data_IF_421189201781
#
_entry.id   IF_421189201781
#
_cell.length_a   1.000
_cell.length_b   1.000
_cell.length_c   1.000
_cell.angle_alpha   90.00
_cell.angle_beta   90.00
_cell.angle_gamma   90.00
#
_symmetry.space_group_name_H-M   'P 1'
#
loop_
_entity.id
_entity.type
_entity.pdbx_description
1 polymer ?
#
# COMPACT_ATOMS: atom_id res chain seq x y z
N UNK A 1 -51.95 15.58 -46.44
CA UNK A 1 -50.71 14.90 -45.76
C UNK A 1 -49.76 13.72 -46.26
N UNK A 2 -49.18 13.66 -47.62
CA UNK A 2 -48.17 12.98 -47.84
C UNK A 2 -47.46 12.26 -46.87
N UNK A 3 -46.99 11.38 -45.90
CA UNK A 3 -46.44 11.28 -44.79
C UNK A 3 -45.59 10.53 -45.52
N UNK A 4 -43.88 11.25 -44.84
CA UNK A 4 -42.32 11.28 -45.59
C UNK A 4 -42.56 9.81 -44.98
N UNK A 5 -42.84 8.58 -45.65
CA UNK A 5 -42.29 7.10 -44.99
C UNK A 5 -40.92 6.76 -45.62
N UNK A 6 -40.36 7.65 -46.56
CA UNK A 6 -38.67 7.45 -46.52
C UNK A 6 -37.53 7.81 -45.85
N UNK A 7 -38.52 9.04 -45.10
CA UNK A 7 -37.89 9.93 -44.01
C UNK A 7 -38.06 9.20 -42.75
N UNK A 8 -39.06 8.75 -42.39
CA UNK A 8 -38.72 8.01 -40.88
C UNK A 8 -38.65 6.50 -40.93
N UNK A 9 -38.41 6.40 -42.36
CA UNK A 9 -37.57 4.48 -42.48
C UNK A 9 -35.90 4.81 -42.19
N UNK A 10 -35.77 5.76 -43.13
CA UNK A 10 -34.02 6.46 -42.91
C UNK A 10 -33.81 6.82 -41.45
N UNK A 11 -35.11 6.96 -40.90
CA UNK A 11 -34.54 7.87 -39.04
C UNK A 11 -34.55 6.43 -38.24
N UNK A 12 -35.44 5.42 -38.55
CA UNK A 12 -35.31 4.33 -38.03
C UNK A 12 -34.29 3.33 -38.27
N UNK A 13 -33.68 3.13 -39.33
CA UNK A 13 -32.56 2.74 -40.00
C UNK A 13 -31.23 2.95 -38.78
N UNK A 14 -31.53 4.69 -39.05
CA UNK A 14 -30.32 5.44 -37.73
C UNK A 14 -30.07 5.21 -36.72
N UNK A 15 -31.41 5.29 -36.03
CA UNK A 15 -31.60 5.20 -34.79
C UNK A 15 -31.27 3.48 -33.84
N UNK A 16 -31.53 2.50 -34.77
CA UNK A 16 -31.52 1.09 -35.04
C UNK A 16 -29.96 1.09 -35.17
N UNK A 17 -29.11 1.63 -35.83
CA UNK A 17 -27.84 1.48 -36.40
C UNK A 17 -27.20 2.60 -35.26
N UNK A 18 -27.63 3.46 -34.14
CA UNK A 18 -26.66 4.12 -32.81
C UNK A 18 -26.18 2.99 -32.28
N UNK A 19 -26.76 2.03 -31.58
CA UNK A 19 -26.38 0.84 -30.50
C UNK A 19 -25.63 0.30 -31.46
N UNK A 20 -25.11 0.16 -32.23
CA UNK A 20 -23.68 -0.23 -32.89
C UNK A 20 -22.94 0.18 -33.05
N UNK A 21 -22.33 1.39 -32.91
CA UNK A 21 -21.22 2.39 -33.08
C UNK A 21 -21.01 2.90 -31.50
N UNK A 22 -21.44 1.95 -30.43
CA UNK A 22 -21.40 2.93 -29.17
C UNK A 22 -20.55 1.60 -28.03
N UNK A 23 -20.65 0.51 -28.83
CA UNK A 23 -19.89 -0.77 -27.96
C UNK A 23 -18.69 -0.87 -27.62
N UNK A 24 -18.19 -1.45 -27.18
CA UNK A 24 -17.12 -1.62 -26.36
C UNK A 24 -16.87 -2.91 -27.41
N UNK A 25 -15.19 -2.99 -28.48
CA UNK A 25 -14.81 -3.85 -29.37
C UNK A 25 -13.22 -4.36 -28.80
N UNK A 26 -13.08 -5.48 -29.24
CA UNK A 26 -11.57 -6.19 -29.25
C UNK A 26 -10.74 -5.08 -29.77
N UNK A 27 -9.63 -4.06 -28.82
CA UNK A 27 -8.56 -3.32 -29.38
C UNK A 27 -7.04 -4.57 -29.87
N UNK A 28 -7.49 -5.09 -28.60
CA UNK A 28 -5.63 -5.67 -28.56
C UNK A 28 -6.06 -7.55 -28.02
N UNK A 29 -5.20 -8.32 -28.39
CA UNK A 29 -5.12 -9.41 -27.43
C UNK A 29 -3.51 -9.94 -27.02
N UNK A 30 -3.18 -9.66 -26.31
CA UNK A 30 -1.36 -10.09 -25.99
C UNK A 30 -1.76 -11.55 -25.24
N UNK A 31 -0.93 -12.28 -24.79
CA UNK A 31 -0.39 -13.60 -24.00
C UNK A 31 -1.09 -13.44 -22.38
N UNK A 32 -1.21 -12.19 -22.00
CA UNK A 32 -1.27 -11.61 -20.79
C UNK A 32 -3.24 -11.50 -20.45
N UNK A 33 -3.43 -10.66 -21.55
CA UNK A 33 -5.12 -10.33 -21.41
C UNK A 33 -5.64 -9.78 -22.98
N UNK A 34 -7.30 -9.69 -22.99
CA UNK A 34 -7.99 -9.11 -24.28
C UNK A 34 -8.06 -8.05 -23.62
N UNK A 35 -8.28 -6.75 -24.31
CA UNK A 35 -8.43 -5.50 -24.16
C UNK A 35 -9.42 -4.85 -24.99
N UNK A 36 -10.86 -4.51 -24.47
CA UNK A 36 -11.88 -4.19 -24.93
C UNK A 36 -12.14 -2.83 -24.55
N UNK A 37 -12.12 -1.51 -25.52
CA UNK A 37 -12.43 -0.22 -25.40
C UNK A 37 -13.63 0.17 -26.19
N UNK A 38 -13.80 1.27 -26.29
CA UNK A 38 -14.92 2.59 -26.82
C UNK A 38 -13.28 2.55 -27.89
N UNK A 39 -14.22 2.82 -29.30
CA UNK A 39 -13.27 3.66 -30.25
C UNK A 39 -12.75 5.02 -29.88
N UNK A 40 -13.07 5.68 -29.34
CA UNK A 40 -12.75 7.42 -28.86
C UNK A 40 -11.50 6.95 -27.52
N UNK A 41 -11.60 5.70 -27.37
CA UNK A 41 -10.23 5.25 -26.52
C UNK A 41 -9.17 4.27 -26.96
N UNK A 42 -9.38 4.37 -28.06
CA UNK A 42 -8.45 3.28 -28.86
C UNK A 42 -6.94 3.54 -28.74
N UNK A 43 -6.75 5.09 -28.95
CA UNK A 43 -4.92 5.86 -29.07
C UNK A 43 -4.31 5.43 -27.64
N UNK A 44 -5.34 5.98 -26.45
CA UNK A 44 -4.90 5.86 -25.25
C UNK A 44 -4.43 4.45 -24.63
N UNK A 45 -5.80 3.51 -24.90
CA UNK A 45 -5.57 1.98 -24.70
C UNK A 45 -4.59 1.47 -25.30
N UNK A 46 -4.41 2.03 -26.69
CA UNK A 46 -2.42 1.18 -27.20
C UNK A 46 -1.71 1.31 -26.56
N UNK A 47 -1.42 2.75 -25.80
CA UNK A 47 -0.39 2.75 -25.35
C UNK A 47 -0.35 2.05 -24.33
N UNK A 48 -1.14 1.92 -23.11
CA UNK A 48 -1.11 0.93 -21.72
C UNK A 48 -0.80 -0.74 -22.16
N UNK A 49 -0.48 -1.62 -23.80
CA UNK A 49 -0.32 -2.46 -24.04
C UNK A 49 1.14 -2.56 -23.52
N UNK A 50 2.29 -1.91 -23.99
CA UNK A 50 3.45 -2.63 -23.79
C UNK A 50 3.94 -2.43 -22.21
N UNK A 51 3.64 -1.23 -21.44
CA UNK A 51 3.79 -0.90 -20.21
C UNK A 51 3.17 -2.04 -19.43
N UNK A 52 1.79 -2.15 -19.29
CA UNK A 52 0.71 -3.35 -18.54
C UNK A 52 1.57 -4.67 -19.27
N UNK A 53 2.22 -5.26 -20.48
CA UNK A 53 2.46 -6.80 -20.34
C UNK A 53 4.02 -6.68 -19.39
N UNK A 54 4.85 -5.52 -19.69
CA UNK A 54 5.65 -5.88 -19.03
C UNK A 54 5.50 -6.07 -17.21
N UNK A 55 5.06 -5.11 -16.78
CA UNK A 55 4.80 -5.46 -15.16
C UNK A 55 4.14 -6.62 -15.28
N UNK A 56 3.06 -7.05 -15.86
CA UNK A 56 2.11 -8.86 -15.92
C UNK A 56 3.29 -9.35 -16.03
N UNK A 57 4.31 -9.93 -16.91
CA UNK A 57 5.35 -10.48 -17.58
C UNK A 57 6.26 -10.58 -16.01
N UNK A 58 7.31 -9.41 -15.34
CA UNK A 58 7.79 -9.22 -14.38
C UNK A 58 6.93 -9.95 -13.41
N UNK A 59 5.21 -10.08 -12.68
CA UNK A 59 4.71 -10.58 -11.81
C UNK A 59 4.64 -12.35 -11.84
N UNK A 60 4.44 -12.74 -13.20
CA UNK A 60 4.62 -14.05 -13.46
C UNK A 60 6.02 -14.85 -13.00
N UNK A 61 6.90 -14.09 -13.58
CA UNK A 61 7.99 -14.01 -13.42
C UNK A 61 8.23 -14.37 -11.92
N UNK A 62 8.26 -13.31 -11.19
CA UNK A 62 8.55 -13.43 -9.79
C UNK A 62 7.89 -14.34 -9.05
N UNK A 63 6.48 -14.65 -9.38
CA UNK A 63 6.02 -15.67 -8.63
C UNK A 63 6.20 -16.92 -9.05
N UNK A 64 6.67 -17.34 -10.54
CA UNK A 64 6.93 -18.68 -11.13
C UNK A 64 5.77 -19.01 -11.49
N UNK A 65 4.40 -18.26 -12.28
CA UNK A 65 3.35 -18.85 -12.96
C UNK A 65 2.84 -18.39 -13.42
N UNK A 66 2.41 -18.82 -14.38
CA UNK A 66 1.56 -18.85 -15.80
C UNK A 66 -0.38 -18.90 -15.87
N UNK A 67 -0.69 -18.29 -16.14
CA UNK A 67 -2.38 -18.68 -16.34
C UNK A 67 -2.39 -19.22 -17.45
N UNK A 68 -3.37 -20.56 -17.37
CA UNK A 68 -3.73 -21.24 -18.87
C UNK A 68 -4.30 -20.11 -19.36
N UNK A 69 -5.58 -19.41 -18.74
CA UNK A 69 -6.10 -18.57 -19.31
C UNK A 69 -5.16 -16.64 -19.32
N UNK A 70 -6.59 -15.86 -20.06
CA UNK A 70 -6.15 -14.61 -20.39
C UNK A 70 -7.22 -13.91 -19.58
N UNK A 71 -7.29 -12.67 -18.59
CA UNK A 71 -8.33 -11.84 -18.34
C UNK A 71 -8.90 -10.90 -19.47
N UNK A 72 -10.05 -10.82 -20.00
CA UNK A 72 -10.17 -9.54 -19.81
C UNK A 72 -10.86 -8.75 -19.47
N UNK A 73 -10.07 -7.30 -20.08
CA UNK A 73 -10.18 -5.74 -19.45
C UNK A 73 -10.63 -5.06 -20.55
N UNK A 74 -12.12 -4.37 -20.00
CA UNK A 74 -12.94 -3.48 -20.49
C UNK A 74 -12.53 -1.64 -20.13
N UNK A 75 -12.47 -1.15 -20.90
CA UNK A 75 -12.31 0.23 -21.04
C UNK A 75 -13.44 1.08 -20.84
N UNK A 76 -14.00 1.43 -19.86
CA UNK A 76 -15.34 2.19 -20.12
C UNK A 76 -15.15 3.32 -20.05
N UNK A 77 -15.95 3.77 -21.27
CA UNK A 77 -15.51 5.23 -21.72
C UNK A 77 -16.12 6.54 -20.82
N UNK A 78 -17.35 6.21 -19.86
CA UNK A 78 -17.69 7.52 -19.11
C UNK A 78 -18.21 6.63 -17.36
N UNK A 79 -18.17 7.35 -16.45
CA UNK A 79 -18.43 7.41 -14.87
C UNK A 79 -20.16 6.52 -14.79
N UNK A 80 -20.80 7.14 -15.45
CA UNK A 80 -22.24 6.63 -15.33
C UNK A 80 -22.55 5.06 -15.91
N UNK A 81 -22.11 5.03 -16.55
CA UNK A 81 -21.96 3.41 -16.87
C UNK A 81 -20.98 2.55 -16.34
N UNK A 82 -19.65 2.99 -15.78
CA UNK A 82 -19.03 2.72 -14.65
C UNK A 82 -19.67 2.02 -13.36
N UNK A 83 -20.42 3.35 -13.02
CA UNK A 83 -21.54 2.64 -11.81
C UNK A 83 -22.52 2.54 -12.01
N UNK A 84 -23.09 1.97 -13.20
CA UNK A 84 -24.31 0.91 -13.46
C UNK A 84 -23.66 -0.66 -13.23
N UNK A 85 -22.68 -0.60 -13.95
CA UNK A 85 -22.07 -2.01 -14.15
C UNK A 85 -21.34 -2.15 -12.12
N UNK A 86 -20.99 -1.26 -11.72
CA UNK A 86 -20.32 -2.04 -10.21
C UNK A 86 -21.44 -1.92 -8.78
N UNK A 87 -22.67 -0.99 -9.17
CA UNK A 87 -24.06 -1.26 -8.73
C UNK A 87 -24.08 -2.56 -8.00
N UNK A 88 -24.52 -2.44 -6.74
CA UNK A 88 -24.78 -3.79 -6.25
C UNK A 88 -23.68 -5.05 -5.72
N UNK A 89 -22.58 -4.77 -6.70
CA UNK A 89 -21.01 -5.62 -6.35
C UNK A 89 -20.47 -5.03 -4.93
N UNK A 90 -20.63 -4.28 -4.23
CA UNK A 90 -20.16 -3.81 -3.02
C UNK A 90 -20.21 -2.60 -2.78
N UNK A 91 -19.97 -2.09 -1.49
CA UNK A 91 -19.98 -0.77 -0.96
C UNK A 91 -18.26 -0.46 -1.64
N UNK A 92 -17.23 -0.95 -1.21
CA UNK A 92 -15.86 -0.39 -1.54
C UNK A 92 -15.69 -0.29 -3.15
N UNK A 93 -16.24 -1.33 -3.75
CA UNK A 93 -16.21 -1.47 -5.33
C UNK A 93 -17.02 -0.33 -6.20
N UNK A 94 -18.22 0.14 -5.64
CA UNK A 94 -18.19 1.34 -5.95
C UNK A 94 -18.09 2.81 -6.04
N UNK A 95 -16.98 2.71 -5.04
CA UNK A 95 -15.89 3.74 -5.26
C UNK A 95 -14.47 3.72 -5.82
N UNK A 96 -14.14 2.80 -6.54
CA UNK A 96 -13.27 2.09 -7.19
C UNK A 96 -13.54 2.95 -8.53
N UNK A 97 -12.23 3.33 -8.88
CA UNK A 97 -11.85 3.43 -10.29
C UNK A 97 -11.65 2.49 -11.40
N UNK A 98 -11.12 1.01 -10.78
CA UNK A 98 -11.27 -0.15 -11.30
C UNK A 98 -11.47 -1.55 -10.96
N UNK A 99 -12.84 -2.46 -11.15
CA UNK A 99 -12.87 -3.86 -10.65
C UNK A 99 -12.34 -4.72 -11.26
N UNK A 100 -11.78 -5.84 -10.18
CA UNK A 100 -12.06 -7.36 -11.00
C UNK A 100 -13.61 -7.78 -10.70
N UNK A 101 -14.46 -8.34 -11.51
CA UNK A 101 -15.34 -9.38 -11.67
C UNK A 101 -15.57 -10.16 -11.41
N UNK A 102 -15.62 -11.23 -10.40
CA UNK A 102 -15.74 -13.01 -9.82
C UNK A 102 -15.95 -13.35 -10.97
N UNK A 103 -17.34 -13.07 -11.39
CA UNK A 103 -18.63 -13.85 -11.79
C UNK A 103 -18.01 -13.97 -13.40
N UNK A 104 -18.05 -12.39 -13.77
CA UNK A 104 -17.44 -12.57 -15.28
C UNK A 104 -16.16 -12.78 -15.58
N UNK A 105 -14.97 -13.15 -14.70
CA UNK A 105 -13.82 -13.25 -15.00
C UNK A 105 -13.41 -11.99 -15.64
N UNK A 106 -13.57 -10.58 -15.51
CA UNK A 106 -13.44 -9.52 -16.08
C UNK A 106 -13.08 -8.12 -15.14
N UNK A 107 -12.36 -7.39 -15.77
CA UNK A 107 -11.69 -6.41 -15.38
C UNK A 107 -12.53 -5.02 -15.49
N UNK A 108 -13.20 -4.35 -14.72
CA UNK A 108 -14.24 -2.63 -15.67
C UNK A 108 -12.80 -1.75 -15.14
N UNK A 109 -12.52 -1.08 -16.05
CA UNK A 109 -11.62 0.05 -15.07
C UNK A 109 -12.63 1.11 -16.16
N UNK A 110 -12.42 2.62 -15.35
CA UNK A 110 -12.68 3.50 -16.03
C UNK A 110 -11.30 3.80 -16.88
N UNK A 111 -11.91 4.66 -17.83
CA UNK A 111 -11.25 5.74 -18.80
C UNK A 111 -10.24 6.30 -18.29
N UNK A 112 -8.79 6.09 -18.97
CA UNK A 112 -7.79 6.67 -18.14
C UNK A 112 -7.67 8.42 -18.32
N UNK A 113 -8.31 9.28 -18.74
CA UNK A 113 -8.38 10.42 -18.71
C UNK A 113 -9.49 10.80 -17.45
N UNK A 114 -10.08 9.75 -17.08
CA UNK A 114 -11.31 10.14 -15.68
C UNK A 114 -10.29 9.87 -14.31
N UNK A 115 -9.57 9.07 -14.72
CA UNK A 115 -8.64 8.67 -13.51
C UNK A 115 -7.43 9.22 -13.36
N UNK A 116 -7.02 9.97 -11.74
CA UNK A 116 -6.35 10.94 -11.23
C UNK A 116 -5.08 9.85 -11.03
N UNK A 117 -5.03 8.56 -10.63
CA UNK A 117 -4.25 7.80 -10.07
C UNK A 117 -2.83 6.77 -11.13
N UNK A 118 -2.66 6.62 -10.91
CA UNK A 118 -1.26 5.83 -12.03
C UNK A 118 -2.20 4.71 -12.26
N UNK A 119 -2.94 4.68 -13.55
CA UNK A 119 -3.68 4.09 -14.13
C UNK A 119 -3.16 2.23 -14.38
N UNK A 120 -2.08 2.62 -14.42
CA UNK A 120 -0.93 1.16 -14.57
C UNK A 120 -1.12 0.08 -13.68
N UNK A 121 -0.67 1.16 -12.18
CA UNK A 121 -0.53 0.35 -10.60
C UNK A 121 -1.89 -0.19 -10.96
N UNK A 122 -3.41 0.31 -10.97
CA UNK A 122 -4.79 0.80 -10.94
C UNK A 122 -5.10 -1.06 -11.81
N UNK A 123 -4.52 -1.10 -12.63
CA UNK A 123 -4.64 -2.57 -13.67
C UNK A 123 -3.85 -3.07 -13.04
N UNK A 124 -2.94 -3.09 -13.00
CA UNK A 124 -2.20 -4.00 -12.67
C UNK A 124 -2.95 -4.88 -10.63
N UNK A 125 -3.24 -4.16 -9.80
CA UNK A 125 -3.75 -4.37 -8.75
C UNK A 125 -4.96 -5.19 -9.17
N UNK A 126 -5.85 -4.97 -10.40
CA UNK A 126 -7.00 -5.74 -10.62
C UNK A 126 -6.50 -7.18 -11.45
N UNK A 127 -5.59 -7.17 -11.82
CA UNK A 127 -4.71 -8.46 -12.63
C UNK A 127 -4.32 -8.94 -11.28
N UNK A 128 -4.33 -8.65 -10.59
CA UNK A 128 -3.59 -9.56 -9.28
C UNK A 128 -4.79 -10.13 -8.32
N UNK A 129 -5.79 -9.02 -8.46
CA UNK A 129 -6.95 -10.21 -8.29
C UNK A 129 -7.87 -11.14 -9.05
N UNK A 130 -7.88 -11.11 -9.85
CA UNK A 130 -7.99 -12.21 -11.12
C UNK A 130 -6.50 -13.44 -10.96
N UNK A 131 -5.31 -12.95 -10.79
CA UNK A 131 -4.51 -14.16 -10.88
C UNK A 131 -4.66 -14.77 -9.73
N UNK A 132 -4.91 -14.52 -8.49
CA UNK A 132 -5.52 -15.03 -7.48
C UNK A 132 -6.74 -15.61 -7.04
N UNK A 133 -7.42 -15.68 -7.87
CA UNK A 133 -8.83 -16.00 -8.36
C UNK A 133 -8.55 -17.37 -9.12
N UNK A 134 -7.69 -17.17 -10.02
CA UNK A 134 -7.49 -17.91 -11.27
C UNK A 134 -6.83 -19.32 -10.82
N UNK A 135 -6.07 -18.91 -9.56
CA UNK A 135 -5.42 -19.78 -9.09
C UNK A 135 -6.09 -20.49 -7.78
N UNK A 136 -6.97 -19.34 -6.80
CA UNK A 136 -7.08 -20.35 -5.94
C UNK A 136 -8.59 -19.81 -5.51
N UNK A 137 -9.43 -20.92 -4.66
CA UNK A 137 -11.10 -20.75 -5.02
C UNK A 137 -11.23 -19.97 -3.90
N UNK A 138 -10.90 -20.18 -2.40
CA UNK A 138 -11.21 -19.73 -1.87
C UNK A 138 -10.19 -18.67 -0.37
N UNK A 139 -9.44 -17.99 -1.47
CA UNK A 139 -8.28 -17.35 -1.17
C UNK A 139 -9.12 -15.87 0.22
N UNK A 140 -8.64 -15.24 1.29
CA UNK A 140 -9.51 -14.21 2.09
C UNK A 140 -8.88 -13.09 1.34
N UNK A 141 -9.83 -11.99 1.56
CA UNK A 141 -9.51 -10.73 1.18
C UNK A 141 -8.33 -10.08 1.38
N UNK A 142 -7.89 -10.83 2.15
CA UNK A 142 -6.93 -9.65 3.11
C UNK A 142 -5.66 -10.71 1.96
N UNK A 143 -5.65 -11.58 1.51
CA UNK A 143 -4.95 -12.29 1.23
C UNK A 143 -4.72 -11.30 -0.38
N UNK A 144 -5.89 -11.77 -1.38
CA UNK A 144 -6.02 -10.49 -2.24
C UNK A 144 -6.11 -9.21 -2.34
N UNK A 145 -6.38 -8.12 -1.64
CA UNK A 145 -5.50 -7.02 -1.39
C UNK A 145 -4.50 -6.74 -0.81
N UNK A 146 -3.61 -7.57 -0.11
CA UNK A 146 -2.46 -7.86 0.09
C UNK A 146 -1.39 -7.95 -0.84
N UNK A 147 -1.51 -8.69 -2.01
CA UNK A 147 -1.07 -9.19 -3.06
C UNK A 147 -1.46 -7.98 -4.33
N UNK A 148 -2.54 -7.31 -4.48
CA UNK A 148 -2.79 -6.56 -5.15
C UNK A 148 -1.88 -5.08 -4.67
N UNK A 149 -1.80 -4.87 -3.40
CA UNK A 149 -1.47 -3.47 -3.11
C UNK A 149 0.34 -3.75 -2.94
N UNK A 150 0.41 -4.77 -2.61
CA UNK A 150 1.87 -4.96 -2.62
C UNK A 150 2.64 -5.30 -3.79
N UNK A 151 2.18 -6.08 -4.64
CA UNK A 151 3.15 -6.58 -6.07
C UNK A 151 2.63 -5.05 -7.25
N UNK A 152 1.56 -4.60 -6.83
CA UNK A 152 1.09 -3.13 -7.69
C UNK A 152 1.78 -2.22 -7.69
N UNK A 153 2.77 -2.00 -6.64
CA UNK A 153 3.05 -1.17 -5.68
C UNK A 153 2.95 0.10 -5.08
N UNK A 154 1.28 0.15 -4.83
CA UNK A 154 1.06 0.95 -3.67
C UNK A 154 1.03 0.92 -2.99
N UNK A 155 1.91 0.29 -1.89
CA UNK A 155 2.42 0.21 -0.65
C UNK A 155 3.50 0.75 -0.44
N UNK A 156 3.51 2.34 -0.31
CA UNK A 156 4.65 3.09 0.04
C UNK A 156 5.49 3.25 1.28
N UNK A 157 6.19 4.09 1.28
CA UNK A 157 6.73 4.80 2.96
C UNK A 157 5.76 5.29 3.48
N UNK A 158 4.49 6.06 2.89
CA UNK A 158 4.04 6.83 3.87
C UNK A 158 2.68 6.02 4.47
N UNK A 159 2.36 4.98 3.98
CA UNK A 159 1.42 3.84 3.85
C UNK A 159 1.76 3.00 5.26
N UNK A 160 3.05 2.76 5.13
CA UNK A 160 4.18 2.10 6.21
C UNK A 160 3.59 2.71 7.40
N UNK A 161 3.90 4.29 7.48
CA UNK A 161 4.05 5.04 8.97
C UNK A 161 2.80 5.21 9.83
N UNK A 162 1.61 5.03 8.23
CA UNK A 162 0.67 5.35 8.50
C UNK A 162 -0.18 3.80 9.36
N UNK A 163 0.27 3.30 8.85
CA UNK A 163 -0.15 1.41 9.13
C UNK A 163 0.76 1.38 11.20
N UNK A 164 1.97 1.58 11.59
CA UNK A 164 2.64 1.34 12.62
C UNK A 164 2.02 2.82 13.52
N UNK A 165 1.54 3.69 13.06
CA UNK A 165 0.79 4.95 13.79
C UNK A 165 -0.53 4.54 14.20
N UNK A 166 -1.60 3.59 13.05
CA UNK A 166 -2.88 3.00 13.63
C UNK A 166 -2.40 1.92 14.67
N UNK A 167 -1.63 0.77 14.45
CA UNK A 167 -0.80 -0.03 15.84
C UNK A 167 -0.95 0.49 16.57
N UNK A 168 0.10 1.37 16.79
CA UNK A 168 0.80 2.02 18.15
C UNK A 168 -0.59 2.31 19.27
N UNK A 169 -1.78 3.28 18.37
CA UNK A 169 -2.72 3.85 18.50
C UNK A 169 -3.97 2.34 19.27
N UNK A 170 -3.37 0.91 19.05
CA UNK A 170 -4.42 -0.08 19.35
C UNK A 170 -5.62 0.12 18.29
N UNK A 171 -5.10 0.73 17.33
CA UNK A 171 -6.28 0.16 15.99
C UNK A 171 -5.36 -0.85 15.57
N UNK A 172 -6.88 -1.92 15.21
CA UNK A 172 -5.86 -3.03 14.42
C UNK A 172 -7.47 -3.92 13.49
N UNK A 173 -7.07 -4.99 12.96
CA UNK A 173 -8.04 -5.68 12.49
C UNK A 173 -7.32 -6.99 12.25
N UNK A 174 -8.15 -7.94 13.05
CA UNK A 174 -7.18 -9.55 12.55
C UNK A 174 -7.18 -10.23 11.29
N UNK A 175 -6.25 -10.25 10.77
CA UNK A 175 -6.79 -11.22 9.49
C UNK A 175 -7.71 -12.25 9.57
N UNK A 176 -8.33 -12.77 10.11
CA UNK A 176 -8.96 -14.32 10.16
C UNK A 176 -10.38 -13.47 10.14
N UNK A 177 -10.82 -12.15 10.22
CA UNK A 177 -11.52 -11.46 10.43
C UNK A 177 -11.86 -10.88 8.55
N UNK A 178 -10.87 -10.67 8.22
CA UNK A 178 -10.32 -10.07 6.68
C UNK A 178 -11.07 -11.37 6.16
N UNK A 179 -11.48 -11.95 5.94
CA UNK A 179 -11.93 -13.49 5.22
C UNK A 179 -12.83 -13.36 3.89
N UNK A 180 -13.99 -13.09 4.41
CA UNK A 180 -15.09 -13.20 3.56
C UNK A 180 -15.76 -11.67 3.12
N UNK A 181 -16.01 -10.40 4.24
CA UNK A 181 -16.19 -9.24 4.11
C UNK A 181 -15.28 -7.85 4.23
N UNK A 182 -15.34 -7.06 3.46
CA UNK A 182 -15.13 -5.73 3.75
C UNK A 182 -15.78 -5.14 4.98
N UNK A 183 -14.94 -4.20 5.67
CA UNK A 183 -15.59 -3.60 6.56
C UNK A 183 -17.08 -2.61 6.10
N UNK A 184 -17.71 -2.18 6.96
CA UNK A 184 -19.36 -1.91 7.03
C UNK A 184 -18.84 -0.15 6.91
N UNK A 185 -17.71 0.24 7.85
CA UNK A 185 -17.35 1.67 8.13
C UNK A 185 -16.22 2.10 7.03
N UNK A 186 -16.25 3.73 6.17
CA UNK A 186 -15.85 3.59 5.61
C UNK A 186 -14.17 3.76 5.96
N UNK A 187 -14.19 4.59 7.28
CA UNK A 187 -12.99 4.55 8.08
C UNK A 187 -12.19 3.41 8.18
N UNK A 188 -12.65 2.31 8.51
CA UNK A 188 -11.86 1.38 8.78
C UNK A 188 -11.93 0.16 7.35
N UNK A 189 -11.71 0.78 5.84
CA UNK A 189 -11.45 0.64 4.93
C UNK A 189 -9.99 0.87 4.88
N UNK A 190 -9.48 1.84 5.19
CA UNK A 190 -8.07 2.14 5.11
C UNK A 190 -7.31 1.00 6.05
N UNK A 191 -7.79 1.04 6.98
CA UNK A 191 -7.10 0.05 8.04
C UNK A 191 -7.18 -1.54 7.59
N UNK A 192 -8.20 -1.92 6.98
CA UNK A 192 -8.18 -2.58 5.83
C UNK A 192 -7.14 -3.32 4.76
N UNK A 193 -6.90 -2.22 4.08
CA UNK A 193 -5.78 -2.52 3.09
C UNK A 193 -4.79 -2.34 3.72
N UNK A 194 -4.16 -1.51 4.79
CA UNK A 194 -2.98 -1.20 5.58
C UNK A 194 -2.23 -2.69 6.06
N UNK A 195 -3.68 -3.26 6.57
CA UNK A 195 -3.20 -4.28 7.59
C UNK A 195 -2.88 -6.01 6.50
N UNK A 196 -3.55 -5.61 5.38
CA UNK A 196 -3.35 -6.54 4.08
C UNK A 196 -2.26 -6.34 3.55
N UNK A 197 -1.80 -5.16 3.07
CA UNK A 197 -0.82 -4.88 2.16
C UNK A 197 0.68 -5.11 3.29
N UNK A 198 0.75 -5.09 4.54
CA UNK A 198 1.42 -5.32 5.46
C UNK A 198 1.38 -7.08 6.24
N UNK A 199 0.58 -7.36 6.04
CA UNK A 199 0.94 -9.00 6.29
C UNK A 199 1.51 -9.65 4.93
N UNK A 200 1.34 -8.61 3.62
CA UNK A 200 2.15 -9.18 2.43
C UNK A 200 3.57 -8.99 2.80
N UNK A 201 4.09 -7.58 3.83
CA UNK A 201 5.35 -7.31 3.69
C UNK A 201 5.94 -8.17 4.78
N UNK A 202 5.27 -8.40 5.62
CA UNK A 202 5.86 -9.32 6.80
C UNK A 202 6.20 -10.91 6.43
N UNK A 203 5.28 -11.07 5.31
CA UNK A 203 5.24 -12.39 4.63
C UNK A 203 6.82 -12.17 3.97
N UNK A 204 7.07 -11.58 2.85
CA UNK A 204 7.87 -10.94 2.25
C UNK A 204 9.20 -11.06 3.22
N UNK A 205 9.44 -9.93 4.25
CA UNK A 205 10.32 -10.04 5.18
C UNK A 205 10.62 -11.38 6.08
N UNK A 206 9.84 -11.86 6.64
CA UNK A 206 9.97 -12.98 7.52
C UNK A 206 9.86 -14.48 7.57
N UNK A 207 9.08 -14.24 6.04
CA UNK A 207 8.61 -16.09 5.55
C UNK A 207 8.63 -15.84 4.14
N UNK A 208 9.88 -15.08 3.81
CA UNK A 208 10.08 -15.46 2.41
C UNK A 208 10.19 -17.16 2.00
N UNK A 209 10.63 -18.10 2.86
CA UNK A 209 11.01 -19.18 2.74
C UNK A 209 9.89 -20.24 2.11
N UNK A 210 8.76 -19.75 3.09
CA UNK A 210 7.36 -20.58 3.47
C UNK A 210 6.74 -19.73 1.51
N UNK A 211 6.53 -18.39 1.66
CA UNK A 211 6.51 -17.92 -0.03
C UNK A 211 7.15 -18.88 -0.86
N UNK A 212 8.32 -18.25 -1.27
CA UNK A 212 8.67 -19.23 -2.25
C UNK A 212 8.51 -20.78 -2.35
N UNK A 213 8.19 -21.62 -1.75
CA UNK A 213 7.76 -22.94 -0.99
C UNK A 213 5.81 -23.25 -2.05
N UNK A 214 5.40 -22.06 -1.11
CA UNK A 214 3.99 -21.98 -1.73
C UNK A 214 4.11 -22.13 -3.37
N UNK A 215 4.75 -20.87 -4.04
CA UNK A 215 4.47 -20.77 -5.35
C UNK A 215 5.09 -22.10 -6.01
N UNK A 216 6.68 -22.38 -5.80
CA UNK A 216 7.51 -23.62 -6.44
C UNK A 216 5.95 -24.77 -6.22
N UNK A 217 5.53 -24.94 -5.42
CA UNK A 217 4.29 -25.69 -5.41
C UNK A 217 3.26 -25.34 -6.46
N UNK A 218 2.86 -24.32 -6.32
CA UNK A 218 1.78 -24.09 -7.15
C UNK A 218 2.48 -24.26 -9.07
N UNK A 219 3.47 -24.02 -9.08
CA UNK A 219 4.42 -23.77 -10.65
C UNK A 219 4.74 -25.06 -10.74
N UNK A 220 4.60 -26.67 -9.60
CA UNK A 220 4.37 -27.85 -10.48
C UNK A 220 3.21 -28.38 -10.54
N UNK A 221 2.27 -27.93 -10.28
CA UNK A 221 0.77 -28.04 -10.43
C UNK A 221 0.33 -27.19 -11.44
N UNK A 222 1.34 -26.32 -11.78
CA UNK A 222 0.96 -25.57 -13.28
C UNK A 222 0.58 -26.69 -14.79
N UNK A 223 -0.84 -26.10 -15.14
CA UNK A 223 -1.48 -27.28 -16.45
C UNK A 223 -2.41 -28.04 -15.68
N UNK A 224 -2.34 -28.14 -14.59
CA UNK A 224 -3.83 -28.88 -14.13
C UNK A 224 -4.70 -27.77 -13.69
N UNK A 225 -6.11 -27.95 -14.82
CA UNK A 225 -6.96 -26.97 -15.01
C UNK A 225 -7.65 -26.86 -13.65
N UNK A 226 -7.46 -27.01 -12.12
CA UNK A 226 -8.37 -26.87 -11.29
C UNK A 226 -7.51 -26.00 -10.58
N UNK A 227 -8.52 -25.03 -10.09
CA UNK A 227 -8.03 -23.86 -8.75
C UNK A 227 -7.57 -24.21 -7.44
N UNK A 228 -6.99 -24.19 -6.96
CA UNK A 228 -6.79 -25.05 -5.05
C UNK A 228 -7.33 -24.06 -3.76
N UNK A 229 -7.43 -25.12 -2.88
CA UNK A 229 -8.04 -24.22 -1.92
C UNK A 229 -6.89 -24.04 -0.96
N UNK A 230 -7.53 -22.79 -0.81
CA UNK A 230 -6.45 -21.96 -0.06
C UNK A 230 -5.77 -22.04 1.20
N UNK A 231 -6.09 -22.36 2.22
CA UNK A 231 -6.40 -22.99 3.23
C UNK A 231 -5.70 -23.39 3.48
N UNK A 232 -5.90 -24.66 3.09
CA UNK A 232 -5.00 -26.37 3.03
C UNK A 232 -3.82 -26.03 2.71
N UNK A 233 -3.67 -25.67 0.90
CA UNK A 233 -2.46 -24.69 0.92
C UNK A 233 -1.41 -24.56 1.30
N UNK A 234 -2.16 -23.19 1.99
CA UNK A 234 -1.40 -22.30 3.01
C UNK A 234 -0.95 -23.27 4.45
N UNK A 235 -1.64 -23.84 4.60
CA UNK A 235 -1.30 -24.47 6.14
C UNK A 235 0.01 -25.60 5.40
N UNK A 236 -0.01 -26.47 4.26
CA UNK A 236 1.10 -26.91 3.45
C UNK A 236 2.34 -26.31 3.68
N UNK A 237 2.32 -24.92 2.92
CA UNK A 237 3.45 -24.07 2.60
C UNK A 237 3.82 -23.81 3.23
N UNK A 238 3.58 -22.77 4.45
CA UNK A 238 3.80 -22.17 5.88
C UNK A 238 4.08 -23.18 7.12
N UNK A 239 3.35 -24.33 7.30
CA UNK A 239 3.31 -25.39 8.21
C UNK A 239 2.61 -24.74 9.30
N UNK A 240 1.56 -23.89 9.14
CA UNK A 240 0.58 -23.35 9.96
C UNK A 240 -0.51 -23.18 9.50
N UNK A 241 -1.61 -22.89 10.48
CA UNK A 241 -2.94 -22.58 10.27
C UNK A 241 -2.49 -20.87 9.83
N UNK A 242 -4.20 -20.38 9.20
CA UNK A 242 -4.04 -18.88 8.85
C UNK A 242 -4.09 -18.28 10.12
N UNK A 243 -4.84 -18.97 11.25
CA UNK A 243 -5.09 -18.45 12.16
C UNK A 243 -3.93 -18.16 13.29
N UNK A 244 -3.05 -19.44 13.75
CA UNK A 244 -1.81 -18.99 13.55
C UNK A 244 -0.55 -18.15 13.06
N UNK A 245 -0.87 -17.85 11.81
CA UNK A 245 0.56 -17.02 10.90
C UNK A 245 -0.74 -15.70 11.61
N UNK A 246 -1.74 -15.25 11.72
CA UNK A 246 -2.69 -14.08 12.03
C UNK A 246 -1.61 -13.82 13.55
N UNK A 247 -1.82 -14.80 14.37
CA UNK A 247 -1.14 -14.42 15.88
C UNK A 247 0.24 -13.98 15.36
N UNK A 248 0.91 -14.61 14.60
CA UNK A 248 2.16 -14.56 15.08
C UNK A 248 2.57 -12.90 14.05
N UNK A 249 2.15 -13.15 13.01
CA UNK A 249 1.99 -11.36 12.54
C UNK A 249 1.34 -10.37 13.29
N UNK A 250 0.58 -10.66 14.06
CA UNK A 250 0.11 -9.27 14.81
C UNK A 250 0.99 -8.97 16.53
N UNK A 251 1.66 -10.24 16.51
CA UNK A 251 2.63 -10.25 17.49
C UNK A 251 3.71 -9.39 17.34
N UNK A 252 4.23 -9.33 15.49
CA UNK A 252 5.20 -9.03 15.65
C UNK A 252 4.93 -7.48 14.67
N UNK A 253 3.30 -7.34 14.41
CA UNK A 253 3.23 -6.27 14.00
C UNK A 253 3.07 -4.87 15.16
N UNK A 254 2.63 -5.52 16.40
CA UNK A 254 2.75 -4.85 17.88
C UNK A 254 4.46 -4.18 18.06
N UNK A 255 4.84 -5.37 17.78
CA UNK A 255 6.51 -5.10 18.39
C UNK A 255 7.00 -3.86 17.58
N UNK A 256 6.77 -4.22 16.38
CA UNK A 256 7.24 -3.14 15.16
C UNK A 256 6.94 -2.26 15.28
N UNK A 257 5.31 -2.10 15.46
CA UNK A 257 5.28 -0.23 15.84
C UNK A 257 5.76 0.38 17.33
N UNK A 258 5.44 -0.41 18.13
CA UNK A 258 6.81 0.16 19.26
C UNK A 258 8.10 0.42 19.44
N UNK A 259 8.80 -0.41 18.54
CA UNK A 259 10.35 0.08 18.06
C UNK A 259 10.53 1.17 16.99
N UNK A 260 9.64 1.71 16.30
CA UNK A 260 9.13 2.57 15.24
C UNK A 260 9.20 4.23 16.08
N UNK A 261 8.10 3.87 17.16
CA UNK A 261 8.48 5.04 18.00
C UNK A 261 9.38 5.35 19.13
N UNK A 262 10.14 4.18 19.53
CA UNK A 262 11.32 4.78 20.44
C UNK A 262 11.73 4.91 19.57
N UNK A 263 12.32 4.55 18.17
CA UNK A 263 13.12 5.52 17.56
C UNK A 263 12.54 6.72 16.87
N UNK A 264 11.46 6.96 16.48
CA UNK A 264 10.87 8.30 16.11
C UNK A 264 11.68 9.25 17.33
N UNK A 265 10.88 8.92 18.28
CA UNK A 265 11.45 9.60 19.66
C UNK A 265 12.75 10.27 20.07
N UNK A 266 13.84 9.21 19.58
CA UNK A 266 15.03 9.63 19.74
C UNK A 266 15.55 10.54 18.73
N UNK A 267 15.27 9.93 17.39
CA UNK A 267 15.73 10.76 16.79
C UNK A 267 15.18 12.22 17.06
N UNK A 268 13.97 12.33 17.46
CA UNK A 268 13.22 14.31 17.21
C UNK A 268 14.25 14.41 18.73
N UNK A 269 14.35 13.45 19.77
CA UNK A 269 15.13 14.12 20.81
C UNK A 269 17.02 14.50 20.14
N UNK A 270 17.00 13.54 19.62
CA UNK A 270 18.39 14.06 18.89
C UNK A 270 18.46 15.60 18.01
N UNK A 271 17.57 15.42 17.29
CA UNK A 271 17.31 16.34 16.63
C UNK A 271 16.97 17.80 16.94
N UNK A 272 16.42 18.16 18.33
CA UNK A 272 16.07 18.96 19.36
C UNK A 272 17.31 19.52 19.89
N UNK A 273 17.99 18.37 20.25
CA UNK A 273 18.87 18.64 21.46
C UNK A 273 20.04 19.61 20.92
N UNK A 274 20.57 19.66 19.91
CA UNK A 274 21.56 20.80 19.39
C UNK A 274 20.42 22.38 19.61
N UNK A 275 19.28 22.72 19.65
CA UNK A 275 18.52 23.29 19.24
C UNK A 275 18.98 24.14 20.83
N UNK A 276 18.22 23.21 21.56
CA UNK A 276 18.40 23.44 23.22
C UNK A 276 19.70 23.39 23.98
N UNK A 277 20.56 23.57 23.37
CA UNK A 277 22.02 23.33 23.40
C UNK A 277 22.64 25.05 23.12
N UNK A 278 22.04 25.54 21.92
CA UNK A 278 22.24 26.51 21.35
C UNK A 278 21.45 27.43 22.33
N UNK A 279 20.19 27.33 22.83
CA UNK A 279 19.39 28.66 23.41
C UNK A 279 19.97 28.44 24.74
N UNK A 280 20.51 27.29 25.65
CA UNK A 280 21.05 27.53 26.77
C UNK A 280 22.52 28.06 26.80
N UNK A 281 23.30 28.59 25.72
CA UNK A 281 24.45 29.07 25.69
C UNK A 281 23.94 30.32 25.73
N UNK A 282 22.97 30.72 24.67
CA UNK A 282 22.59 31.98 24.57
C UNK A 282 22.04 32.54 25.46
N UNK A 283 21.41 31.75 26.18
CA UNK A 283 20.62 32.86 28.23
C UNK A 283 22.19 32.61 28.83
N UNK A 284 22.65 31.54 28.79
CA UNK A 284 23.88 31.81 29.76
C UNK A 284 24.65 33.11 29.12
N UNK A 285 25.03 33.09 28.03
CA UNK A 285 25.67 34.79 27.90
C UNK A 285 24.68 35.54 27.83
N UNK A 286 23.58 36.19 28.02
CA UNK A 286 23.16 36.83 28.42
C UNK A 286 22.94 37.37 30.07
N UNK A 287 22.90 36.58 30.33
CA UNK A 287 23.39 36.04 32.50
C UNK A 287 24.29 36.50 32.23
N UNK A 288 25.45 36.71 32.16
CA UNK A 288 26.96 36.74 32.42
C UNK A 288 27.05 38.44 31.83
N UNK A 289 26.79 38.66 30.66
CA UNK A 289 26.30 40.10 30.26
C UNK A 289 25.81 41.29 31.26
N UNK A 290 25.05 40.60 32.30
CA UNK A 290 24.49 41.20 33.30
C UNK A 290 24.69 41.30 34.47
N UNK A 291 25.96 40.39 34.57
CA UNK A 291 26.22 40.78 36.11
C UNK A 291 27.50 41.57 36.14
N UNK A 292 27.08 42.71 37.35
CA UNK A 292 28.16 43.67 37.10
C UNK A 292 29.87 43.46 37.31
N UNK A 293 30.49 44.10 36.82
CA UNK A 293 31.62 43.64 36.52
C UNK A 293 32.37 43.55 38.79
N UNK A 294 33.03 43.01 38.28
CA UNK A 294 33.28 42.22 40.27
C UNK A 294 34.36 43.21 40.04
N UNK A 295 34.03 44.66 41.26
CA UNK A 295 35.22 45.63 41.55
C UNK A 295 35.74 45.07 42.10
N UNK A 296 37.38 45.64 41.65
CA UNK A 296 38.70 45.30 42.27
C UNK A 296 38.75 45.59 43.10
N UNK A 297 37.87 46.06 44.25
CA UNK A 297 37.79 46.86 45.81
C UNK A 297 38.20 45.57 46.79
N UNK A 298 37.60 44.38 46.73
CA UNK A 298 37.19 43.56 47.70
C UNK A 298 38.48 42.67 47.96
N UNK A 299 39.46 42.83 46.94
CA UNK A 299 40.56 41.64 47.09
C UNK A 299 42.05 42.55 47.84
N UNK A 300 41.87 43.76 48.37
CA UNK A 300 42.88 44.45 48.90
C UNK A 300 43.19 44.48 50.60
N UNK A 301 41.78 44.43 50.78
CA UNK A 301 41.57 44.49 52.85
C UNK A 301 42.11 42.56 53.48
N UNK A 302 42.32 41.47 52.93
CA UNK A 302 42.83 40.28 53.29
C UNK A 302 44.15 40.01 53.65
N UNK A 303 44.85 40.37 52.62
CA UNK A 303 46.44 39.89 52.47
C UNK A 303 47.63 41.02 53.20
N UNK A 304 46.96 41.76 54.08
CA UNK A 304 47.88 42.88 55.12
C UNK A 304 47.73 42.18 56.69
N UNK A 305 47.19 41.19 57.17
CA UNK A 305 47.39 40.90 58.47
C UNK A 305 47.93 39.68 58.94
N UNK A 306 48.80 39.06 57.90
CA UNK A 306 49.39 37.58 58.48
C UNK A 306 51.20 37.90 57.71
N UNK A 307 52.03 38.94 58.61
CA UNK A 307 53.47 38.52 58.55
C UNK A 307 53.72 37.75 59.92
N UNK A 308 54.35 35.96 59.48
CA UNK A 308 54.84 35.19 60.60
C UNK A 308 55.84 35.78 61.31
N UNK A 309 56.42 35.66 62.64
CA UNK A 309 57.31 36.27 63.39
C UNK A 309 58.16 34.70 63.22
N UNK A 310 59.25 35.22 62.48
CA UNK A 310 60.25 33.63 62.36
C UNK A 310 60.88 33.98 64.28
N UNK A 311 60.79 32.53 64.50
CA UNK A 311 61.14 32.10 65.56
C UNK A 311 62.52 30.86 65.51
N UNK A 312 63.51 31.32 65.33
CA UNK A 312 64.50 30.43 65.60
C UNK A 312 65.17 29.55 66.58
N UNK A 313 64.61 28.19 66.93
CA UNK A 313 65.23 27.35 67.53
C UNK A 313 66.22 26.11 67.07
N UNK A 314 67.50 26.23 67.07
CA UNK A 314 68.54 25.02 67.35
C UNK A 314 68.04 23.65 67.48
N UNK A 315 68.13 22.96 67.36
CA UNK A 315 70.15 22.05 67.78
C UNK A 315 69.92 20.69 66.44
N UNK A 316 71.40 20.56 66.08
CA UNK A 316 71.82 19.34 65.69
C UNK A 316 72.06 18.58 67.02
N UNK A 317 72.97 17.45 67.27
CA UNK A 317 72.97 16.84 66.12
C UNK A 317 72.19 15.11 66.21
#
# INVERSE_FOLDING_TARGET
MRLHLPLVLVALLYALSLPAMNQSRLLLCTEYYRLYCHPVNDAIARQLERPLSLRIDKLQITLGVKPAETVDIEIIPDRQTYQFLTVGKGRIVEFSEAIYDRNERRIYVRSPDQVNDDYLLILLHEYIHWLVDSIFLDAPLWFHEGMATYFSGQFGFEKHVQFLQMRFWGRYLPLSEMRHIYPKDQPDWQLFYLTSSFSMHYIMNKRIDDWNRMWDKIALKEGINRRLLFYPFFQQSFNQSVSDFTRDYDRYARRLAYLYIFYGINALIFTLLPLFILIGWWKRRRRMRQLPDPSIEESIEDEEENEPHDNEERMEP
#
